data_IF_635917797526
#
_entry.id   IF_635917797526
#
_cell.length_a   1.000
_cell.length_b   1.000
_cell.length_c   1.000
_cell.angle_alpha   90.00
_cell.angle_beta   90.00
_cell.angle_gamma   90.00
#
_symmetry.space_group_name_H-M   'P 1'
#
loop_
_entity.id
_entity.type
_entity.pdbx_description
1 polymer ?
#
# COMPACT_ATOMS: atom_id res chain seq x y z
N UNK A 1 6.96 34.53 30.41
CA UNK A 1 6.26 33.06 30.80
C UNK A 1 7.82 31.93 30.24
N UNK A 2 8.71 31.92 31.13
CA UNK A 2 9.76 30.82 31.05
C UNK A 2 8.94 29.40 30.65
N UNK A 3 8.90 28.84 29.62
CA UNK A 3 8.35 27.40 29.43
C UNK A 3 9.42 26.67 30.48
N UNK A 4 9.42 26.04 31.40
CA UNK A 4 10.59 25.15 32.16
C UNK A 4 10.92 23.93 31.62
N UNK A 5 11.91 23.47 31.12
CA UNK A 5 12.06 22.31 30.99
C UNK A 5 10.81 20.97 31.26
N UNK A 6 10.35 20.63 30.35
CA UNK A 6 9.37 19.21 30.76
C UNK A 6 10.47 17.91 31.41
N UNK A 7 10.20 17.73 32.38
CA UNK A 7 10.88 16.70 32.94
C UNK A 7 9.92 15.54 32.47
N UNK A 8 10.31 14.60 31.60
CA UNK A 8 9.61 13.46 31.14
C UNK A 8 9.97 12.68 32.71
N UNK A 9 9.49 11.91 33.20
CA UNK A 9 9.66 10.37 34.28
C UNK A 9 10.20 9.31 32.62
N UNK A 10 11.17 8.40 33.63
CA UNK A 10 11.69 7.56 33.01
C UNK A 10 10.46 6.47 32.46
N UNK A 11 9.95 6.36 33.10
CA UNK A 11 8.40 5.82 32.36
C UNK A 11 7.63 5.73 31.71
N UNK A 12 7.51 7.53 31.17
CA UNK A 12 7.02 7.93 30.08
C UNK A 12 7.91 7.93 28.78
N UNK A 13 9.57 7.86 28.87
CA UNK A 13 10.36 8.23 28.30
C UNK A 13 10.59 6.79 27.68
N UNK A 14 10.03 5.32 28.42
CA UNK A 14 10.49 4.47 27.95
C UNK A 14 8.91 4.03 27.17
N UNK A 15 7.50 4.49 27.24
CA UNK A 15 6.72 4.31 26.44
C UNK A 15 6.68 5.09 25.16
N UNK A 16 7.73 6.33 25.32
CA UNK A 16 7.34 7.43 24.35
C UNK A 16 8.62 6.28 22.99
N UNK A 17 9.90 5.90 23.69
CA UNK A 17 10.46 5.09 22.48
C UNK A 17 9.87 4.07 22.03
N UNK A 18 8.96 3.44 22.78
CA UNK A 18 7.69 2.09 22.62
C UNK A 18 7.00 2.23 21.48
N UNK A 19 6.70 3.39 21.54
CA UNK A 19 5.35 4.21 20.81
C UNK A 19 6.53 4.60 19.33
N UNK A 20 7.30 5.21 19.76
CA UNK A 20 8.15 5.35 18.51
C UNK A 20 8.94 4.27 17.42
N UNK A 21 9.22 3.16 18.24
CA UNK A 21 9.38 1.84 17.58
C UNK A 21 8.20 1.32 17.05
N UNK A 22 7.35 0.83 16.95
CA UNK A 22 6.15 0.68 16.62
C UNK A 22 5.64 1.63 15.45
N UNK A 23 5.52 2.59 15.47
CA UNK A 23 5.22 3.68 14.46
C UNK A 23 6.31 3.28 13.17
N UNK A 24 7.62 3.25 13.55
CA UNK A 24 8.92 2.77 13.18
C UNK A 24 8.50 1.70 12.36
N UNK A 25 7.92 0.52 12.90
CA UNK A 25 7.73 -0.44 12.53
C UNK A 25 6.75 -0.71 11.24
N UNK A 26 5.57 -0.04 11.61
CA UNK A 26 4.19 0.40 10.86
C UNK A 26 4.75 1.33 9.56
N UNK A 27 6.13 2.30 9.79
CA UNK A 27 6.10 2.78 8.24
C UNK A 27 7.26 1.67 7.62
N UNK A 28 8.02 1.34 8.36
CA UNK A 28 9.09 -0.14 7.55
C UNK A 28 8.16 -0.93 6.41
N UNK A 29 6.91 -1.48 7.34
CA UNK A 29 5.88 -2.41 7.09
C UNK A 29 4.86 -1.77 5.83
N UNK A 30 4.93 -0.32 6.46
CA UNK A 30 4.21 0.29 4.85
C UNK A 30 4.45 0.86 3.61
N UNK A 31 5.57 1.54 4.03
CA UNK A 31 6.65 2.04 2.95
C UNK A 31 7.94 0.98 1.87
N UNK A 32 8.35 0.07 2.95
CA UNK A 32 9.61 -0.41 2.56
C UNK A 32 9.41 -1.70 2.19
N UNK A 33 8.25 -2.29 1.62
CA UNK A 33 8.01 -3.97 0.90
C UNK A 33 9.23 -4.04 0.31
N UNK A 34 10.48 -3.78 -0.16
CA UNK A 34 10.89 -3.93 -1.16
C UNK A 34 12.42 -4.44 -0.03
N UNK A 35 12.34 -3.96 1.05
CA UNK A 35 13.72 -4.65 2.30
C UNK A 35 13.15 -6.49 2.38
N UNK A 36 11.71 -6.75 1.79
CA UNK A 36 11.61 -8.39 2.15
C UNK A 36 11.91 -9.07 1.68
N UNK A 37 12.38 -8.47 0.11
CA UNK A 37 13.25 -9.46 -0.97
C UNK A 37 14.75 -9.62 -0.58
N UNK A 38 15.13 -8.29 0.35
CA UNK A 38 16.49 -8.67 0.53
C UNK A 38 17.09 -9.72 1.69
N UNK A 39 16.28 -9.78 2.88
CA UNK A 39 16.39 -10.27 4.01
C UNK A 39 15.07 -10.60 4.71
N UNK A 40 14.74 -11.81 3.84
CA UNK A 40 13.02 -11.66 4.35
C UNK A 40 12.74 -12.13 6.03
N UNK A 41 13.96 -13.04 6.42
CA UNK A 41 14.27 -13.45 7.96
C UNK A 41 14.46 -12.31 9.41
N UNK A 42 15.09 -11.42 8.61
CA UNK A 42 15.24 -9.60 9.75
C UNK A 42 14.05 -9.13 9.75
N UNK A 43 13.69 -8.87 8.07
CA UNK A 43 12.32 -8.01 7.83
C UNK A 43 11.27 -8.28 8.73
N UNK A 44 10.42 -9.68 8.47
CA UNK A 44 9.43 -10.23 9.45
C UNK A 44 9.61 -10.35 11.03
N UNK A 45 11.22 -10.65 11.57
CA UNK A 45 11.21 -10.58 12.70
C UNK A 45 11.40 -9.12 13.74
N UNK A 46 11.63 -8.61 13.01
CA UNK A 46 11.79 -6.96 13.09
C UNK A 46 10.71 -6.70 13.52
N UNK A 47 9.19 -6.59 12.44
CA UNK A 47 8.03 -6.38 12.38
C UNK A 47 7.36 -7.09 13.48
N UNK A 48 7.68 -8.42 13.67
CA UNK A 48 6.93 -9.04 14.57
C UNK A 48 7.39 -8.73 16.52
N UNK A 49 8.91 -8.15 16.04
CA UNK A 49 8.90 -7.56 17.28
C UNK A 49 8.65 -6.46 17.58
N UNK A 50 8.06 -5.46 16.82
CA UNK A 50 7.53 -4.16 16.83
C UNK A 50 6.12 -4.05 17.10
N UNK A 51 5.34 -4.71 16.40
CA UNK A 51 3.90 -5.29 16.72
C UNK A 51 3.78 -5.66 18.15
N UNK A 52 4.84 -7.48 18.24
CA UNK A 52 4.18 -7.13 20.00
C UNK A 52 4.88 -6.63 21.32
N UNK A 53 5.67 -5.57 20.78
CA UNK A 53 6.03 -5.09 21.63
C UNK A 53 4.58 -3.68 21.59
N UNK A 54 4.25 -3.42 20.84
CA UNK A 54 3.36 -2.71 20.89
C UNK A 54 2.18 -3.05 21.90
N UNK A 55 1.75 -4.36 21.62
CA UNK A 55 0.74 -4.76 22.00
C UNK A 55 0.48 -5.23 23.31
N UNK A 56 2.26 -5.33 23.88
CA UNK A 56 2.60 -5.60 25.19
C UNK A 56 2.50 -4.25 25.90
N UNK A 57 3.14 -3.05 25.23
CA UNK A 57 2.97 -2.19 26.23
C UNK A 57 1.34 -1.61 26.54
N UNK A 58 0.53 -1.40 25.38
CA UNK A 58 -1.32 -1.79 25.38
C UNK A 58 -1.58 -2.33 26.32
N UNK A 59 -1.47 -3.81 26.79
CA UNK A 59 -1.82 -4.55 27.24
C UNK A 59 -1.29 -3.73 29.09
N UNK A 60 -0.43 -3.36 29.48
CA UNK A 60 0.37 -2.74 30.71
C UNK A 60 -0.25 -1.82 31.10
N UNK A 61 -0.92 -1.09 29.88
CA UNK A 61 -1.14 0.56 30.18
C UNK A 61 -2.97 -0.10 30.14
N UNK A 62 -3.54 -0.83 29.53
CA UNK A 62 -4.83 -2.17 29.95
C UNK A 62 -5.21 -2.36 31.26
N UNK A 63 -4.29 -2.94 31.56
CA UNK A 63 -3.79 -3.40 33.57
C UNK A 63 -3.78 -2.69 34.43
N UNK A 64 -2.50 -1.58 34.08
CA UNK A 64 -2.34 -0.19 35.28
C UNK A 64 -3.27 0.62 35.08
N UNK A 65 -4.30 0.63 34.22
CA UNK A 65 -5.87 1.23 34.28
C UNK A 65 -6.93 1.04 34.50
N UNK A 66 -6.94 -0.15 35.34
CA UNK A 66 -7.94 -1.09 35.83
C UNK A 66 -8.46 -0.64 36.97
N UNK A 67 -7.60 0.54 37.66
CA UNK A 67 -7.84 0.84 39.27
C UNK A 67 -8.19 2.70 38.94
N UNK A 68 -7.89 3.08 37.93
CA UNK A 68 -8.16 4.76 37.80
C UNK A 68 -9.43 4.73 37.19
N UNK A 69 -9.61 6.11 37.04
CA UNK A 69 -10.85 6.65 37.14
C UNK A 69 -11.39 6.51 35.62
N UNK A 70 -12.71 6.43 35.32
CA UNK A 70 -13.77 5.99 34.32
C UNK A 70 -12.96 6.37 32.55
N UNK A 71 -13.17 7.93 33.15
CA UNK A 71 -12.33 8.92 31.79
C UNK A 71 -11.31 8.60 31.17
N UNK A 72 -9.96 8.31 32.00
CA UNK A 72 -8.35 8.20 32.27
C UNK A 72 -8.48 6.26 31.54
N UNK A 73 -9.44 5.53 31.84
CA UNK A 73 -9.79 4.33 31.95
C UNK A 73 -9.97 4.14 30.33
N UNK A 74 -11.22 5.15 29.76
CA UNK A 74 -11.59 5.28 28.23
C UNK A 74 -10.72 5.66 27.53
N UNK A 75 -10.03 6.72 27.59
CA UNK A 75 -9.17 7.20 26.96
C UNK A 75 -7.57 5.94 26.51
N UNK A 76 -7.34 5.48 27.64
CA UNK A 76 -6.66 4.29 27.61
C UNK A 76 -6.70 3.15 26.50
N UNK A 77 -8.00 2.71 26.91
CA UNK A 77 -8.88 1.47 26.16
C UNK A 77 -8.69 2.09 24.30
N UNK A 78 -9.07 3.19 24.04
CA UNK A 78 -9.04 3.89 22.74
C UNK A 78 -7.67 3.93 22.15
N UNK A 79 -7.08 4.19 22.78
CA UNK A 79 -5.18 4.12 22.42
C UNK A 79 -4.71 2.83 22.27
N UNK A 80 -5.54 1.72 23.10
CA UNK A 80 -4.70 0.39 22.85
C UNK A 80 -5.44 -0.49 21.67
N UNK A 81 -6.58 0.09 21.34
CA UNK A 81 -6.81 -0.46 20.56
C UNK A 81 -6.06 -0.48 18.78
N UNK A 82 -5.48 0.93 19.01
CA UNK A 82 -4.35 0.74 17.13
C UNK A 82 -3.40 0.11 17.18
N UNK A 83 -2.73 -0.79 18.17
CA UNK A 83 -1.28 -1.50 17.81
C UNK A 83 -2.00 -2.78 18.21
N UNK A 84 -3.39 -3.29 18.76
CA UNK A 84 -4.06 -4.72 19.18
C UNK A 84 -4.76 -4.71 17.93
N UNK A 85 -5.21 -3.93 16.98
CA UNK A 85 -5.78 -4.18 15.86
C UNK A 85 -4.64 -4.23 14.89
N UNK A 86 -3.75 -3.66 14.84
CA UNK A 86 -2.61 -3.35 13.47
C UNK A 86 -1.80 -4.96 13.24
N UNK A 87 -1.74 -5.55 14.76
CA UNK A 87 -1.39 -6.63 15.18
C UNK A 87 -1.91 -7.90 14.67
N UNK A 88 -3.14 -7.66 14.80
CA UNK A 88 -4.30 -8.59 14.33
C UNK A 88 -4.18 -8.70 12.48
N UNK A 89 -4.42 -7.09 11.92
CA UNK A 89 -3.96 -7.12 10.43
C UNK A 89 -2.38 -7.46 9.78
N UNK A 90 -1.37 -7.67 10.44
CA UNK A 90 -0.55 -8.05 10.25
C UNK A 90 -0.33 -9.71 10.48
N UNK A 91 -0.76 -10.42 11.73
CA UNK A 91 -0.98 -11.43 12.00
C UNK A 91 -1.55 -12.24 10.82
N UNK A 92 -3.08 -11.42 10.40
CA UNK A 92 -3.57 -12.01 9.37
C UNK A 92 -2.95 -12.24 7.44
N UNK A 93 -1.55 -10.97 7.55
CA UNK A 93 -0.81 -11.02 6.43
C UNK A 93 -0.09 -12.04 6.29
N UNK A 94 0.92 -12.37 7.61
CA UNK A 94 1.81 -13.07 7.69
C UNK A 94 1.22 -14.33 7.71
N UNK A 95 0.10 -14.79 8.02
CA UNK A 95 -0.47 -15.88 7.77
C UNK A 95 -1.22 -16.62 6.37
N UNK A 96 -1.19 -15.47 5.50
CA UNK A 96 -1.75 -15.49 3.85
C UNK A 96 -2.82 -15.43 4.07
N UNK A 97 -3.64 -15.27 4.95
CA UNK A 97 -4.98 -15.13 4.64
C UNK A 97 -5.94 -13.52 4.55
N UNK A 98 -5.57 -13.91 2.90
CA UNK A 98 -5.99 -12.62 2.22
C UNK A 98 -7.16 -11.38 2.93
N UNK A 99 -8.00 -12.59 2.48
CA UNK A 99 -9.77 -12.17 2.76
C UNK A 99 -9.73 -11.88 4.40
N UNK A 100 -9.23 -12.31 5.56
CA UNK A 100 -9.15 -12.31 6.49
C UNK A 100 -8.74 -10.80 7.22
N UNK A 101 -7.27 -10.37 6.73
CA UNK A 101 -6.55 -9.30 6.28
C UNK A 101 -7.32 -8.21 5.93
N UNK A 102 -8.12 -8.22 4.62
CA UNK A 102 -8.99 -7.14 4.00
C UNK A 102 -10.12 -6.92 5.08
N UNK A 103 -11.15 -8.28 5.88
CA UNK A 103 -11.86 -8.13 6.47
C UNK A 103 -11.43 -7.29 7.77
N UNK A 104 -10.52 -7.79 8.55
CA UNK A 104 -9.69 -6.97 9.71
C UNK A 104 -9.26 -5.78 9.25
N UNK A 105 -8.82 -5.07 8.17
CA UNK A 105 -8.97 -3.66 8.14
C UNK A 105 -9.60 -2.97 7.90
N UNK A 106 -10.81 -3.10 7.60
CA UNK A 106 -12.41 -2.54 6.76
C UNK A 106 -12.84 -2.57 8.03
N UNK A 107 -12.88 -3.58 8.94
CA UNK A 107 -13.93 -3.25 10.26
C UNK A 107 -13.16 -2.67 11.19
N UNK A 108 -11.83 -2.66 11.54
CA UNK A 108 -11.01 -1.76 12.60
C UNK A 108 -10.93 -0.35 12.12
N UNK A 109 -11.27 -0.15 10.62
CA UNK A 109 -11.65 1.29 10.08
C UNK A 109 -12.53 1.78 10.35
N UNK A 110 -13.45 0.77 10.49
CA UNK A 110 -14.77 1.60 11.02
C UNK A 110 -15.67 1.35 12.26
N UNK A 111 -14.39 0.74 12.90
CA UNK A 111 -14.33 0.76 14.81
C UNK A 111 -13.63 1.92 15.16
N UNK A 112 -12.18 2.35 14.44
CA UNK A 112 -12.08 3.19 14.75
C UNK A 112 -12.76 5.01 14.30
N UNK A 113 -13.40 4.79 13.30
CA UNK A 113 -14.55 5.62 13.06
C UNK A 113 -15.44 6.00 14.34
N UNK A 114 -15.80 4.86 15.22
CA UNK A 114 -17.05 4.90 15.63
C UNK A 114 -16.28 5.19 17.11
N UNK A 115 -15.10 5.00 17.12
CA UNK A 115 -14.28 5.04 18.86
C UNK A 115 -14.08 6.90 18.33
N UNK A 116 -13.73 7.39 17.63
CA UNK A 116 -13.85 8.51 17.60
C UNK A 116 -15.15 9.64 17.25
N UNK A 117 -15.93 9.20 16.67
CA UNK A 117 -16.85 9.95 16.73
C UNK A 117 -17.80 9.82 18.29
N UNK A 118 -17.68 8.83 18.89
CA UNK A 118 -17.96 8.81 20.27
C UNK A 118 -17.05 9.75 21.04
N UNK A 119 -16.05 10.25 20.83
CA UNK A 119 -15.31 11.35 21.37
C UNK A 119 -15.06 12.15 21.38
N UNK A 120 -15.70 12.31 19.85
CA UNK A 120 -16.37 13.94 19.24
C UNK A 120 -17.69 13.97 19.69
N UNK A 121 -18.58 13.23 19.84
CA UNK A 121 -19.93 13.29 20.72
C UNK A 121 -19.56 13.65 22.06
N UNK A 122 -19.14 13.05 22.91
CA UNK A 122 -18.54 13.35 24.23
C UNK A 122 -17.78 14.61 24.62
N UNK A 123 -17.07 15.41 23.58
CA UNK A 123 -15.99 16.62 23.51
C UNK A 123 -16.95 17.48 23.52
N UNK A 124 -18.41 17.21 22.33
CA UNK A 124 -19.18 18.12 22.34
C UNK A 124 -20.34 18.66 23.08
N UNK A 125 -21.09 17.07 23.88
CA UNK A 125 -21.62 17.26 24.79
C UNK A 125 -20.94 17.91 26.65
N UNK A 126 -18.92 17.51 26.06
CA UNK A 126 -18.84 18.86 27.29
C UNK A 126 -18.77 19.96 27.32
N UNK A 127 -18.56 20.21 25.67
CA UNK A 127 -18.83 21.87 25.71
C UNK A 127 -19.78 22.37 25.28
N UNK A 128 -20.93 21.78 25.37
CA UNK A 128 -22.21 22.46 24.95
C UNK A 128 -22.18 22.90 27.11
N UNK A 129 -22.81 21.60 27.45
CA UNK A 129 -22.45 22.24 29.19
C UNK A 129 -21.89 23.59 29.71
N UNK A 130 -20.42 23.41 29.23
CA UNK A 130 -19.82 24.46 30.02
C UNK A 130 -20.16 25.45 29.26
N UNK A 131 -20.46 25.95 27.81
CA UNK A 131 -21.47 27.21 27.59
C UNK A 131 -22.60 27.27 28.44
N UNK A 132 -23.07 26.33 28.59
CA UNK A 132 -24.42 26.53 29.03
C UNK A 132 -24.59 27.15 30.74
N UNK A 133 -23.29 26.34 31.42
CA UNK A 133 -22.98 26.91 32.84
C UNK A 133 -22.58 28.20 32.88
N UNK A 134 -21.93 28.45 31.63
CA UNK A 134 -21.37 30.23 31.73
C UNK A 134 -21.95 31.12 31.24
N UNK A 135 -23.50 30.54 30.38
CA UNK A 135 -24.59 31.40 29.97
C UNK A 135 -25.42 31.65 31.38
N UNK A 136 -25.95 30.81 32.23
CA UNK A 136 -26.46 31.34 33.52
C UNK A 136 -25.91 31.80 34.38
N UNK A 137 -24.20 31.54 34.44
CA UNK A 137 -23.93 32.76 35.33
C UNK A 137 -23.78 34.11 34.73
N UNK A 138 -23.84 34.60 33.42
CA UNK A 138 -23.90 35.41 33.08
C UNK A 138 -25.50 36.26 32.83
N UNK A 139 -26.11 35.58 33.22
CA UNK A 139 -27.74 35.92 32.84
C UNK A 139 -28.72 35.11 34.44
N UNK A 140 -28.51 35.53 35.60
CA UNK A 140 -29.45 34.46 36.56
C UNK A 140 -30.57 34.38 36.46
N UNK A 141 -31.25 35.75 35.53
CA UNK A 141 -32.48 35.59 35.33
C UNK A 141 -33.07 34.54 34.56
N UNK A 142 -32.02 34.38 33.59
CA UNK A 142 -32.54 33.35 32.28
C UNK A 142 -32.67 31.80 33.05
N UNK A 143 -31.70 31.43 34.24
CA UNK A 143 -31.62 30.44 34.72
C UNK A 143 -32.95 29.71 35.71
N UNK A 144 -33.51 30.83 36.49
CA UNK A 144 -35.09 30.95 36.83
C UNK A 144 -35.98 30.09 35.18
N UNK A 145 -35.97 30.83 34.57
CA UNK A 145 -36.94 30.77 33.61
C UNK A 145 -36.65 29.16 32.75
N UNK A 146 -34.78 28.85 32.39
CA UNK A 146 -34.71 27.28 32.28
C UNK A 146 -35.34 26.40 33.16
N UNK A 147 -35.64 26.60 34.53
CA UNK A 147 -36.09 25.26 35.32
C UNK A 147 -37.53 25.16 34.80
N UNK A 148 -38.40 25.97 34.02
CA UNK A 148 -40.07 25.72 33.38
C UNK A 148 -39.44 25.25 32.37
N UNK A 149 -38.79 25.02 31.50
CA UNK A 149 -38.86 25.25 30.12
C UNK A 149 -37.97 24.54 29.39
N UNK A 150 -37.18 23.56 30.34
CA UNK A 150 -36.71 22.07 29.69
C UNK A 150 -35.17 22.64 28.74
N UNK A 151 -34.93 23.85 29.32
CA UNK A 151 -32.87 23.76 28.90
C UNK A 151 -33.31 24.60 27.53
N UNK A 152 -34.09 25.29 26.93
CA UNK A 152 -34.12 26.17 25.79
C UNK A 152 -34.10 27.65 26.17
N UNK A 153 -32.94 28.58 26.13
CA UNK A 153 -33.36 29.86 26.33
C UNK A 153 -33.09 30.44 25.23
N UNK A 154 -33.94 31.34 25.11
CA UNK A 154 -33.97 32.21 23.88
C UNK A 154 -32.93 33.71 24.16
N UNK A 155 -31.60 33.64 23.87
CA UNK A 155 -31.12 34.73 24.45
C UNK A 155 -31.40 35.55 22.99
N UNK A 156 -31.47 37.24 23.18
CA UNK A 156 -31.56 37.77 22.03
C UNK A 156 -29.96 38.30 21.48
N UNK A 157 -29.06 37.96 21.92
CA UNK A 157 -27.88 37.84 21.30
C UNK A 157 -27.19 37.04 20.33
N UNK A 158 -26.83 37.26 18.87
CA UNK A 158 -26.19 36.37 18.12
C UNK A 158 -24.91 35.66 18.24
N UNK A 159 -25.34 34.41 18.96
CA UNK A 159 -23.62 33.85 18.84
C UNK A 159 -23.75 32.91 17.88
N UNK A 160 -22.74 32.74 17.56
CA UNK A 160 -21.35 31.92 16.50
C UNK A 160 -21.10 30.61 16.54
N UNK A 161 -21.00 30.65 18.03
CA UNK A 161 -19.86 29.45 18.01
C UNK A 161 -20.52 28.19 18.05
N UNK A 162 -19.98 26.86 16.83
CA UNK A 162 -20.62 25.74 16.67
C UNK A 162 -21.16 24.94 17.97
N UNK A 163 -20.03 25.26 18.99
CA UNK A 163 -19.91 24.27 20.60
C UNK A 163 -21.62 24.70 21.23
N UNK A 164 -21.68 25.80 20.84
CA UNK A 164 -22.70 26.28 21.83
C UNK A 164 -24.17 25.98 20.88
N UNK A 165 -25.05 25.56 21.63
CA UNK A 165 -26.47 25.15 21.57
C UNK A 165 -27.22 26.72 20.78
N UNK A 166 -26.85 27.34 21.41
CA UNK A 166 -27.79 28.43 20.65
C UNK A 166 -27.62 29.43 19.73
N UNK A 167 -26.67 28.95 19.25
CA UNK A 167 -25.80 29.45 18.09
C UNK A 167 -27.07 29.80 16.95
N UNK A 168 -26.96 30.95 16.44
CA UNK A 168 -27.79 31.44 15.29
C UNK A 168 -28.69 30.38 14.24
N UNK A 169 -27.57 29.42 13.64
CA UNK A 169 -27.57 28.73 12.84
C UNK A 169 -28.44 27.21 12.84
N UNK A 170 -28.12 27.11 14.25
CA UNK A 170 -29.01 25.81 14.36
C UNK A 170 -30.48 25.72 14.88
N UNK A 171 -31.15 27.09 14.54
CA UNK A 171 -32.48 27.61 14.15
C UNK A 171 -33.03 27.42 15.59
N UNK A 172 -34.14 27.86 15.91
CA UNK A 172 -35.11 27.18 17.04
C UNK A 172 -35.93 26.37 17.01
N UNK A 173 -36.31 25.36 16.60
CA UNK A 173 -36.49 23.84 17.00
C UNK A 173 -35.50 22.90 16.73
N UNK A 174 -35.52 22.20 17.47
CA UNK A 174 -34.75 20.78 17.65
C UNK A 174 -32.65 20.91 17.67
N UNK A 175 -32.32 21.88 18.36
CA UNK A 175 -31.60 22.76 18.37
C UNK A 175 -30.16 21.40 18.72
N UNK A 176 -30.54 20.94 19.47
CA UNK A 176 -29.50 19.52 20.04
C UNK A 176 -29.37 18.50 18.17
N UNK A 177 -30.67 18.30 18.09
CA UNK A 177 -30.03 16.99 17.08
C UNK A 177 -29.77 17.88 15.70
N UNK A 178 -29.64 19.09 15.29
CA UNK A 178 -28.99 20.15 14.39
C UNK A 178 -27.69 20.27 14.64
N UNK A 179 -27.11 20.27 16.04
CA UNK A 179 -25.86 20.48 16.16
C UNK A 179 -25.05 18.85 16.14
N UNK A 180 -25.99 17.65 16.66
CA UNK A 180 -25.37 16.53 16.40
C UNK A 180 -25.61 16.15 15.22
N UNK A 181 -26.25 15.88 14.22
CA UNK A 181 -25.77 16.18 12.58
C UNK A 181 -25.06 16.74 12.36
N UNK A 182 -24.56 18.62 12.62
CA UNK A 182 -23.80 19.33 11.84
C UNK A 182 -22.17 18.40 12.30
N UNK A 183 -21.86 17.97 13.66
CA UNK A 183 -20.68 17.54 14.01
C UNK A 183 -20.36 16.08 13.14
N UNK A 184 -21.86 15.35 13.05
CA UNK A 184 -21.31 13.99 12.53
C UNK A 184 -20.91 14.30 11.37
N UNK A 185 -21.33 15.06 10.27
CA UNK A 185 -20.74 15.36 8.77
C UNK A 185 -19.91 15.59 8.49
N UNK A 186 -19.38 16.77 9.50
CA UNK A 186 -17.85 17.51 9.40
C UNK A 186 -17.11 15.90 9.84
N UNK A 187 -17.15 15.81 10.92
CA UNK A 187 -16.54 14.28 11.56
C UNK A 187 -16.47 13.40 10.45
N UNK A 188 -17.71 12.95 9.71
CA UNK A 188 -17.07 11.86 8.33
C UNK A 188 -16.71 12.56 7.05
N UNK A 189 -17.03 14.08 6.61
CA UNK A 189 -16.12 14.36 5.71
C UNK A 189 -14.96 14.31 6.45
N UNK A 190 -14.45 14.93 7.49
CA UNK A 190 -12.77 15.27 8.09
C UNK A 190 -12.31 13.35 7.63
N UNK A 191 -13.01 12.59 8.00
CA UNK A 191 -12.39 11.32 8.31
C UNK A 191 -12.23 10.90 7.10
N UNK A 192 -13.20 11.19 5.84
CA UNK A 192 -13.04 10.77 4.74
C UNK A 192 -11.97 11.18 3.76
N UNK A 193 -11.50 12.57 4.22
CA UNK A 193 -10.59 13.24 3.63
C UNK A 193 -9.24 12.89 4.38
N UNK A 194 -9.00 12.20 5.81
CA UNK A 194 -8.13 11.83 6.00
C UNK A 194 -7.50 10.74 5.65
N UNK A 195 -8.70 9.58 5.38
CA UNK A 195 -8.57 8.25 5.22
C UNK A 195 -7.92 8.75 3.22
N UNK A 196 -8.19 9.18 2.74
CA UNK A 196 -7.75 9.54 1.31
C UNK A 196 -6.67 10.41 1.04
N UNK A 197 -6.59 11.14 2.46
CA UNK A 197 -5.05 11.61 2.10
C UNK A 197 -4.02 10.50 2.32
N UNK A 198 -4.10 9.72 3.54
CA UNK A 198 -3.06 8.63 3.67
C UNK A 198 -3.37 7.64 2.73
N UNK A 199 -4.39 7.01 1.86
CA UNK A 199 -4.12 6.32 1.26
C UNK A 199 -3.72 6.49 -0.15
N UNK A 200 -3.47 7.94 -0.98
CA UNK A 200 -2.73 8.91 -1.70
C UNK A 200 -1.26 8.85 -1.23
N UNK A 201 -0.85 8.53 0.11
CA UNK A 201 0.85 8.17 0.26
C UNK A 201 1.40 6.70 -0.54
N UNK A 202 0.28 6.34 -0.95
CA UNK A 202 0.86 4.46 -1.50
C UNK A 202 1.30 4.75 -2.98
N UNK A 203 1.16 5.55 -3.88
CA UNK A 203 1.30 5.02 -4.86
C UNK A 203 -0.14 4.52 -5.47
N UNK A 204 -0.34 4.45 -6.90
CA UNK A 204 -1.20 3.83 -7.26
C UNK A 204 -0.56 2.13 -7.58
N UNK A 205 -0.70 1.35 -6.65
CA UNK A 205 -0.08 -0.03 -7.11
C UNK A 205 -1.37 -0.87 -7.89
N UNK A 206 -0.37 -1.46 -9.07
CA UNK A 206 -1.79 -2.01 -10.18
C UNK A 206 -1.89 -3.23 -9.78
N UNK A 207 -2.56 -4.34 -9.87
CA UNK A 207 -2.08 -5.80 -9.49
C UNK A 207 -2.69 -6.64 -11.27
N UNK A 208 -1.68 -7.07 -11.61
CA UNK A 208 -2.25 -7.70 -13.04
C UNK A 208 -2.29 -9.24 -12.90
N UNK A 209 -3.42 -9.61 -12.91
CA UNK A 209 -3.52 -11.25 -12.16
C UNK A 209 -3.62 -11.94 -13.98
N UNK A 210 -2.77 -12.69 -14.10
CA UNK A 210 -2.81 -13.62 -15.46
C UNK A 210 -4.07 -14.23 -15.26
N UNK A 211 -5.06 -14.96 -16.61
CA UNK A 211 -5.89 -16.26 -16.40
C UNK A 211 -5.64 -17.36 -15.68
N UNK A 212 -6.07 -18.33 -14.69
CA UNK A 212 -5.27 -19.69 -14.56
C UNK A 212 -5.11 -20.85 -15.29
N UNK A 213 -4.16 -21.55 -15.93
CA UNK A 213 -3.73 -22.65 -16.26
C UNK A 213 -3.58 -23.52 -15.59
N UNK A 214 -3.51 -24.51 -15.77
CA UNK A 214 -3.56 -25.96 -15.39
C UNK A 214 -1.85 -26.72 -15.42
N UNK A 215 -0.88 -25.97 -15.93
CA UNK A 215 0.52 -26.09 -15.91
C UNK A 215 1.43 -25.82 -15.04
N UNK A 216 2.52 -26.11 -14.35
CA UNK A 216 3.27 -26.19 -13.68
C UNK A 216 3.97 -25.55 -14.32
N UNK A 217 4.90 -24.14 -13.74
CA UNK A 217 5.68 -23.49 -13.86
C UNK A 217 7.42 -24.02 -13.52
N UNK A 218 8.39 -24.26 -14.89
CA UNK A 218 9.70 -24.91 -14.67
C UNK A 218 10.18 -23.49 -14.71
N UNK A 219 11.07 -23.07 -13.99
CA UNK A 219 11.92 -21.50 -14.50
C UNK A 219 12.86 -22.24 -15.00
N UNK A 220 12.92 -21.89 -16.48
CA UNK A 220 14.35 -22.33 -17.59
C UNK A 220 15.78 -21.34 -16.65
N UNK A 221 16.58 -21.99 -15.48
CA UNK A 221 17.70 -21.28 -15.48
C UNK A 221 18.29 -21.05 -16.90
N UNK A 222 18.59 -19.96 -17.38
CA UNK A 222 19.88 -19.68 -18.17
C UNK A 222 21.11 -19.82 -17.44
N UNK A 223 21.27 -21.02 -17.52
CA UNK A 223 22.39 -21.78 -17.30
C UNK A 223 23.49 -20.74 -18.36
N UNK A 224 24.38 -20.15 -17.89
CA UNK A 224 25.23 -19.49 -19.01
C UNK A 224 26.76 -20.34 -18.46
N UNK A 225 26.74 -21.74 -19.38
CA UNK A 225 28.64 -22.70 -18.64
C UNK A 225 29.43 -21.56 -19.71
N UNK A 226 29.91 -20.62 -18.80
CA UNK A 226 31.81 -19.95 -18.92
C UNK A 226 32.33 -20.84 -19.03
N UNK A 227 32.71 -21.26 -20.21
CA UNK A 227 34.33 -22.20 -20.41
C UNK A 227 35.27 -21.34 -20.58
N UNK A 228 35.86 -21.26 -19.32
CA UNK A 228 37.10 -20.99 -19.31
C UNK A 228 38.24 -21.49 -20.34
N UNK A 229 38.40 -20.76 -21.29
CA UNK A 229 39.54 -20.83 -22.27
C UNK A 229 41.06 -20.57 -21.15
N UNK A 230 41.20 -21.95 -20.73
CA UNK A 230 42.77 -21.92 -20.59
C UNK A 230 44.03 -22.41 -21.33
N UNK A 231 44.48 -20.65 -22.05
CA UNK A 231 45.59 -20.81 -22.77
C UNK A 231 47.18 -21.05 -22.72
N UNK A 232 47.77 -21.67 -22.67
CA UNK A 232 49.11 -22.28 -22.01
C UNK A 232 49.99 -21.16 -22.53
N UNK A 233 50.55 -20.55 -21.41
CA UNK A 233 51.69 -19.56 -22.45
C UNK A 233 53.11 -20.26 -21.75
N UNK A 234 53.48 -20.39 -22.76
CA UNK A 234 55.06 -21.15 -22.99
C UNK A 234 56.20 -20.57 -23.02
N UNK A 235 56.81 -20.66 -22.17
CA UNK A 235 58.54 -19.58 -21.46
C UNK A 235 59.24 -20.46 -21.84
N UNK A 236 59.78 -19.87 -23.48
CA UNK A 236 61.15 -20.84 -23.92
C UNK A 236 62.12 -20.36 -23.78
N UNK A 237 63.30 -20.67 -23.30
CA UNK A 237 64.64 -20.18 -23.20
C UNK A 237 64.85 -20.30 -24.72
N UNK A 238 65.51 -18.72 -24.79
CA UNK A 238 65.80 -17.90 -26.08
C UNK A 238 66.70 -18.96 -27.16
N UNK A 239 67.85 -19.43 -26.14
CA UNK A 239 68.85 -20.58 -26.64
C UNK A 239 68.73 -21.52 -26.97
N UNK A 240 67.31 -22.44 -26.50
CA UNK A 240 67.29 -23.58 -26.68
C UNK A 240 66.95 -24.24 -28.38
N UNK A 241 67.60 -25.35 -29.20
CA UNK A 241 67.11 -25.16 -30.23
C UNK A 241 65.76 -26.09 -30.91
N UNK A 242 65.04 -25.90 -29.66
CA UNK A 242 63.16 -26.51 -29.70
C UNK A 242 62.52 -25.41 -31.00
N UNK A 243 62.78 -26.23 -31.93
CA UNK A 243 61.62 -25.52 -33.16
C UNK A 243 60.22 -26.38 -32.60
N UNK A 244 59.30 -25.54 -32.60
CA UNK A 244 57.81 -25.64 -32.24
C UNK A 244 57.19 -25.81 -33.15
N UNK A 245 56.47 -26.27 -33.91
CA UNK A 245 55.74 -26.43 -34.91
C UNK A 245 54.12 -26.28 -34.25
N UNK A 246 54.24 -24.80 -34.72
CA UNK A 246 52.79 -24.08 -34.57
C UNK A 246 51.46 -25.36 -34.78
N UNK A 247 50.04 -25.53 -34.27
CA UNK A 247 49.56 -26.26 -34.49
C UNK A 247 48.78 -25.68 -35.61
N UNK A 248 47.67 -26.12 -36.83
CA UNK A 248 47.51 -25.33 -37.86
C UNK A 248 46.02 -24.02 -37.08
N UNK A 249 45.85 -23.29 -37.30
CA UNK A 249 44.57 -22.21 -36.48
C UNK A 249 43.59 -22.50 -36.46
N UNK A 250 43.64 -23.37 -37.63
CA UNK A 250 41.60 -24.04 -38.26
C UNK A 250 41.50 -24.87 -37.42
N UNK A 251 42.03 -25.31 -36.01
CA UNK A 251 41.16 -26.45 -35.47
C UNK A 251 40.67 -25.66 -33.39
N UNK A 252 40.76 -24.42 -33.31
CA UNK A 252 39.96 -23.98 -32.12
C UNK A 252 38.65 -23.82 -33.27
N UNK A 253 37.77 -25.12 -33.10
CA UNK A 253 35.88 -25.52 -32.86
C UNK A 253 35.83 -24.73 -32.13
N UNK A 254 35.60 -23.17 -32.09
CA UNK A 254 34.75 -22.77 -31.73
C UNK A 254 33.54 -23.06 -31.98
N UNK A 255 32.70 -23.86 -31.18
CA UNK A 255 31.54 -24.85 -30.59
C UNK A 255 30.38 -23.20 -30.09
N UNK A 256 30.64 -22.25 -31.07
CA UNK A 256 29.46 -21.44 -30.81
C UNK A 256 28.55 -21.78 -30.69
N UNK A 257 27.85 -22.90 -30.36
CA UNK A 257 26.48 -23.42 -29.75
C UNK A 257 25.79 -21.60 -29.74
N UNK A 258 24.79 -21.37 -30.23
CA UNK A 258 23.81 -20.38 -30.52
C UNK A 258 22.83 -20.61 -28.99
N UNK A 259 23.11 -21.12 -27.98
CA UNK A 259 22.67 -20.88 -26.57
C UNK A 259 21.53 -19.79 -26.56
N UNK A 260 21.84 -18.59 -27.42
CA UNK A 260 20.27 -17.90 -27.28
C UNK A 260 19.24 -18.05 -28.35
N UNK A 261 19.09 -19.43 -28.91
CA UNK A 261 17.89 -20.43 -28.58
C UNK A 261 17.15 -20.41 -27.08
N UNK A 262 16.54 -19.33 -27.32
CA UNK A 262 14.87 -19.54 -26.57
C UNK A 262 14.67 -20.82 -26.69
N UNK A 263 14.70 -22.05 -25.66
CA UNK A 263 13.91 -23.66 -26.19
C UNK A 263 12.88 -23.33 -25.69
N UNK A 264 11.91 -23.19 -26.38
CA UNK A 264 10.56 -22.66 -25.43
C UNK A 264 9.77 -23.56 -26.95
N UNK A 265 9.55 -24.95 -26.44
CA UNK A 265 8.77 -25.95 -26.87
C UNK A 265 7.39 -25.70 -25.90
N UNK A 266 6.63 -25.12 -27.12
CA UNK A 266 4.90 -25.00 -27.14
C UNK A 266 4.80 -26.57 -26.31
N UNK A 267 4.15 -26.19 -24.93
CA UNK A 267 3.35 -26.97 -23.96
C UNK A 267 4.32 -27.39 -23.07
N UNK A 268 5.53 -26.73 -22.64
CA UNK A 268 5.74 -27.00 -21.13
C UNK A 268 4.87 -26.39 -19.73
N UNK A 269 3.96 -26.71 -20.21
CA UNK A 269 2.69 -26.62 -18.50
C UNK A 269 1.79 -28.49 -18.85
N UNK A 270 2.79 -28.82 -18.17
CA UNK A 270 1.58 -30.53 -17.59
C UNK A 270 -0.12 -30.17 -16.86
N UNK A 271 -0.56 -29.68 -18.02
CA UNK A 271 -2.13 -29.66 -17.60
C UNK A 271 -3.15 -29.21 -19.49
N UNK A 272 -4.17 -29.65 -19.48
CA UNK A 272 -5.17 -29.85 -20.27
C UNK A 272 -5.80 -28.05 -20.72
N UNK A 273 -5.99 -27.84 -19.58
CA UNK A 273 -6.47 -26.45 -19.73
C UNK A 273 -5.32 -25.17 -20.10
N UNK A 274 -5.93 -24.82 -21.23
CA UNK A 274 -5.17 -23.06 -21.46
C UNK A 274 -4.82 -22.04 -20.36
N UNK A 275 -4.07 -21.51 -19.88
CA UNK A 275 -3.72 -20.69 -18.68
C UNK A 275 -2.16 -20.80 -18.50
N UNK A 276 -2.29 -19.56 -17.51
CA UNK A 276 -0.86 -19.32 -16.99
C UNK A 276 -0.82 -20.17 -15.38
N UNK A 277 0.46 -20.09 -15.55
CA UNK A 277 0.20 -22.08 -14.05
C UNK A 277 0.58 -20.93 -12.58
N UNK A 278 0.63 -19.41 -12.62
CA UNK A 278 0.12 -18.60 -11.45
C UNK A 278 -0.75 -17.51 -11.75
N UNK A 279 -1.79 -18.15 -12.64
CA UNK A 279 -3.05 -17.23 -12.87
C UNK A 279 -4.44 -17.69 -11.72
N UNK A 280 -5.13 -16.58 -11.70
CA UNK A 280 -6.23 -16.95 -10.90
C UNK A 280 -7.52 -16.71 -11.82
N UNK A 281 -8.60 -17.21 -11.02
CA UNK A 281 -9.52 -17.62 -12.27
C UNK A 281 -10.62 -16.32 -12.68
N UNK A 282 -10.34 -15.08 -12.24
CA UNK A 282 -10.34 -13.59 -12.03
C UNK A 282 -9.30 -12.88 -13.13
N UNK A 283 -8.00 -13.48 -13.57
CA UNK A 283 -7.62 -12.95 -14.25
C UNK A 283 -7.98 -12.94 -15.23
N UNK A 284 -7.86 -12.13 -15.94
CA UNK A 284 -8.17 -11.01 -17.41
C UNK A 284 -6.54 -10.71 -18.03
N UNK A 285 -6.56 -11.83 -19.51
CA UNK A 285 -5.24 -10.57 -20.34
C UNK A 285 -5.56 -9.56 -20.76
N UNK A 286 -4.66 -9.08 -20.88
CA UNK A 286 -4.67 -7.58 -20.82
C UNK A 286 -3.49 -7.23 -21.91
N UNK A 287 -3.67 -6.48 -22.87
CA UNK A 287 -2.44 -5.87 -23.80
C UNK A 287 -2.80 -4.49 -23.53
N UNK A 288 -1.31 -4.38 -23.20
CA UNK A 288 -0.75 -2.82 -22.74
C UNK A 288 0.36 -2.55 -23.20
N UNK A 289 -0.72 -1.04 -23.96
CA UNK A 289 0.78 -0.30 -25.00
C UNK A 289 1.15 0.22 -24.07
N UNK A 290 2.39 0.47 -24.65
CA UNK A 290 3.43 1.60 -24.07
C UNK A 290 3.58 3.44 -24.36
N UNK A 291 3.40 4.25 -23.55
CA UNK A 291 3.15 5.70 -24.38
C UNK A 291 4.46 6.27 -23.89
N UNK A 292 5.00 6.71 -25.28
CA UNK A 292 6.13 7.69 -25.12
C UNK A 292 6.22 8.85 -25.99
N UNK A 293 7.12 9.43 -25.81
CA UNK A 293 7.01 11.18 -26.02
C UNK A 293 7.04 11.43 -27.96
N UNK A 294 6.87 10.59 -28.57
CA UNK A 294 7.21 10.58 -30.00
C UNK A 294 5.80 11.16 -31.14
N UNK A 295 4.21 11.35 -29.61
CA UNK A 295 3.07 11.86 -30.08
C UNK A 295 2.88 10.56 -31.51
N UNK A 296 3.18 9.58 -31.60
CA UNK A 296 2.76 8.44 -32.70
C UNK A 296 1.85 7.16 -31.76
N UNK A 297 2.51 6.89 -30.92
CA UNK A 297 2.24 6.00 -29.87
C UNK A 297 0.52 5.76 -29.88
N UNK A 298 -0.41 6.20 -30.04
CA UNK A 298 -1.93 6.69 -30.09
C UNK A 298 -2.72 6.41 -31.31
N UNK A 299 -1.83 5.98 -32.33
CA UNK A 299 -2.79 5.62 -33.48
C UNK A 299 -3.43 4.04 -33.50
N UNK A 300 -4.49 4.64 -34.13
CA UNK A 300 -5.69 3.35 -33.57
C UNK A 300 -5.60 3.67 -32.55
N UNK A 301 -5.72 3.52 -31.49
CA UNK A 301 -5.75 3.40 -30.19
C UNK A 301 -7.04 3.44 -29.72
N UNK A 302 -7.80 2.45 -29.08
CA UNK A 302 -9.05 2.06 -29.25
C UNK A 302 -10.04 1.66 -30.13
N UNK A 303 -9.67 2.31 -31.00
CA UNK A 303 -10.28 1.72 -32.27
C UNK A 303 -9.66 0.43 -33.07
N UNK A 304 -10.41 -0.49 -33.17
CA UNK A 304 -9.76 -1.54 -34.12
C UNK A 304 -8.42 -2.72 -33.76
N UNK A 305 -7.64 -2.12 -33.47
CA UNK A 305 -5.91 -3.18 -33.96
C UNK A 305 -5.58 -3.88 -32.69
N UNK A 306 -5.97 -2.85 -31.66
CA UNK A 306 -5.51 -3.61 -30.31
C UNK A 306 -6.31 -4.80 -29.31
N UNK A 307 -7.69 -4.17 -29.60
CA UNK A 307 -8.96 -4.70 -29.12
C UNK A 307 -9.49 -5.76 -29.90
N UNK A 308 -9.16 -6.01 -31.58
CA UNK A 308 -9.00 -7.04 -32.06
C UNK A 308 -8.21 -8.17 -32.16
N UNK A 309 -6.96 -7.61 -31.89
CA UNK A 309 -5.95 -8.56 -31.44
C UNK A 309 -6.12 -9.58 -29.78
N UNK A 310 -6.20 -8.52 -29.02
CA UNK A 310 -7.01 -8.75 -27.59
C UNK A 310 -8.61 -9.78 -28.21
N UNK A 311 -9.46 -9.72 -28.23
CA UNK A 311 -10.00 -10.57 -28.66
C UNK A 311 -10.21 -11.89 -29.50
N UNK A 312 -9.44 -11.45 -31.11
CA UNK A 312 -8.91 -12.72 -31.59
C UNK A 312 -7.77 -13.51 -30.69
N UNK A 313 -6.93 -13.03 -29.35
CA UNK A 313 -6.26 -13.81 -28.82
C UNK A 313 -7.33 -14.85 -27.99
N UNK A 314 -8.37 -14.25 -27.49
CA UNK A 314 -9.42 -14.76 -26.80
C UNK A 314 -10.37 -15.63 -27.35
N UNK A 315 -10.17 -15.84 -28.70
CA UNK A 315 -11.47 -16.68 -29.49
C UNK A 315 -10.22 -18.11 -29.48
N UNK A 316 -9.09 -17.92 -29.70
CA UNK A 316 -7.95 -18.68 -30.44
C UNK A 316 -7.67 -19.63 -28.84
N UNK A 317 -7.56 -18.81 -27.92
CA UNK A 317 -6.90 -19.56 -26.67
C UNK A 317 -8.04 -19.46 -25.63
N UNK A 318 -9.06 -19.08 -25.78
CA UNK A 318 -10.58 -19.80 -24.62
C UNK A 318 -10.14 -18.74 -23.38
N UNK A 319 -9.04 -17.79 -23.68
CA UNK A 319 -8.70 -17.12 -22.01
C UNK A 319 -9.65 -16.17 -21.81
N UNK A 320 -9.97 -15.45 -20.75
CA UNK A 320 -11.04 -14.27 -20.34
C UNK A 320 -9.93 -13.26 -20.67
N UNK A 321 -10.39 -11.96 -21.63
CA UNK A 321 -9.42 -11.09 -21.51
C UNK A 321 -9.97 -9.91 -21.51
N UNK A 322 -9.60 -8.74 -20.77
CA UNK A 322 -10.10 -7.61 -21.42
C UNK A 322 -11.12 -6.55 -22.13
N UNK A 323 -12.07 -5.70 -21.63
CA UNK A 323 -13.09 -5.48 -22.70
C UNK A 323 -12.75 -4.25 -23.27
N UNK A 324 -11.51 -3.55 -22.87
CA UNK A 324 -10.99 -2.56 -23.16
C UNK A 324 -9.47 -2.32 -23.59
N UNK A 325 -9.00 -1.28 -24.14
CA UNK A 325 -7.77 -1.34 -24.75
C UNK A 325 -7.05 -0.91 -23.66
N UNK A 326 -6.03 -0.91 -22.92
CA UNK A 326 -4.96 -0.50 -22.31
C UNK A 326 -3.25 0.16 -22.95
N UNK A 327 -3.42 1.92 -22.51
CA UNK A 327 -2.10 2.35 -22.43
C UNK A 327 -1.37 2.84 -21.28
N UNK A 328 -0.42 2.90 -20.83
CA UNK A 328 0.60 3.29 -19.87
C UNK A 328 1.56 3.76 -20.14
N UNK A 329 1.67 4.68 -19.29
CA UNK A 329 3.89 5.27 -19.81
C UNK A 329 4.80 4.22 -19.16
N UNK A 330 5.73 4.52 -19.40
CA UNK A 330 7.15 3.75 -18.68
C UNK A 330 7.07 4.06 -17.43
N UNK A 331 7.04 4.99 -16.90
CA UNK A 331 6.98 5.27 -15.44
C UNK A 331 5.81 4.78 -14.82
N UNK A 332 4.92 4.01 -15.61
CA UNK A 332 4.26 3.51 -14.69
C UNK A 332 4.13 1.99 -14.38
N UNK A 333 4.67 1.32 -15.42
CA UNK A 333 4.91 -0.18 -15.25
C UNK A 333 5.88 -0.35 -13.51
N UNK A 334 6.58 0.68 -13.14
CA UNK A 334 7.15 0.30 -11.70
C UNK A 334 5.84 0.39 -10.73
N UNK A 335 4.87 0.59 -11.29
CA UNK A 335 3.84 0.25 -10.23
C UNK A 335 3.60 -1.34 -9.85
N UNK A 336 3.80 -1.99 -10.68
CA UNK A 336 3.58 -3.31 -10.71
C UNK A 336 4.31 -3.78 -9.67
N UNK A 337 3.75 -5.00 -8.79
CA UNK A 337 4.64 -5.76 -8.39
C UNK A 337 5.76 -6.68 -8.79
N UNK A 338 6.57 -7.03 -8.43
CA UNK A 338 7.51 -8.18 -8.66
C UNK A 338 6.02 -9.88 -8.46
N UNK A 339 6.39 -10.09 -10.31
CA UNK A 339 5.48 -11.44 -10.13
C UNK A 339 4.02 -11.42 -10.58
N UNK A 340 4.02 -10.17 -10.38
CA UNK A 340 2.58 -9.52 -10.70
C UNK A 340 2.20 -8.65 -11.88
N UNK A 341 3.25 -8.31 -12.51
CA UNK A 341 3.14 -7.38 -14.00
C UNK A 341 2.83 -8.18 -15.15
N UNK A 342 2.28 -7.45 -16.18
CA UNK A 342 1.83 -7.51 -17.16
C UNK A 342 2.95 -8.41 -17.95
N UNK A 343 2.81 -10.14 -18.79
CA UNK A 343 4.24 -10.40 -18.88
C UNK A 343 4.15 -10.32 -20.29
N UNK A 344 3.18 -8.88 -20.90
CA UNK A 344 3.17 -8.54 -22.28
C UNK A 344 3.09 -6.73 -22.48
N UNK A 345 3.85 -6.19 -22.81
CA UNK A 345 3.50 -4.92 -23.33
C UNK A 345 4.27 -5.08 -24.72
N UNK A 346 3.40 -3.94 -25.24
CA UNK A 346 3.71 -3.85 -26.40
C UNK A 346 3.65 -2.08 -26.92
N UNK A 347 4.74 -1.59 -27.87
CA UNK A 347 5.17 -0.48 -28.43
C UNK A 347 4.59 -0.41 -29.80
N UNK A 348 4.07 0.77 -30.33
CA UNK A 348 3.55 0.98 -31.68
C UNK A 348 4.13 2.42 -31.99
N UNK A 349 4.34 2.51 -33.22
CA UNK A 349 4.68 3.98 -33.71
C UNK A 349 5.78 4.05 -34.88
N UNK A 350 6.20 4.69 -35.27
CA UNK A 350 6.76 5.33 -36.73
C UNK A 350 7.36 6.81 -36.15
N UNK A 351 8.96 6.71 -36.73
CA UNK A 351 10.22 8.06 -35.97
C UNK A 351 10.74 7.79 -34.68
N UNK A 352 11.13 8.65 -33.83
CA UNK A 352 12.13 8.76 -32.99
C UNK A 352 11.53 8.51 -31.28
N UNK A 353 11.30 7.36 -31.01
CA UNK A 353 11.17 6.77 -29.92
C UNK A 353 12.25 6.94 -28.67
N UNK A 354 12.02 8.42 -27.86
CA UNK A 354 12.65 8.55 -27.14
C UNK A 354 12.00 8.35 -25.62
N UNK A 355 13.59 7.77 -24.98
CA UNK A 355 12.93 7.01 -23.43
C UNK A 355 13.89 7.72 -22.95
N UNK A 356 13.48 8.59 -21.30
CA UNK A 356 14.71 8.94 -20.61
C UNK A 356 15.69 7.40 -19.54
N UNK A 357 16.53 8.13 -18.96
CA UNK A 357 17.17 7.19 -18.29
C UNK A 357 16.49 6.30 -16.93
N UNK A 358 15.60 7.00 -16.73
CA UNK A 358 14.86 7.03 -15.17
C UNK A 358 13.84 5.39 -16.23
N UNK A 359 13.30 5.50 -17.59
CA UNK A 359 12.37 5.04 -18.32
C UNK A 359 13.32 4.01 -18.56
N UNK A 360 13.91 3.64 -19.28
CA UNK A 360 15.43 2.89 -19.50
C UNK A 360 15.11 1.69 -18.22
N UNK A 361 15.60 2.20 -17.36
CA UNK A 361 15.89 1.59 -15.57
C UNK A 361 14.78 0.72 -15.91
N UNK A 362 13.33 1.59 -15.50
CA UNK A 362 11.91 0.69 -15.60
C UNK A 362 11.57 -0.18 -16.21
N UNK A 363 12.10 -0.19 -17.59
CA UNK A 363 11.96 -1.07 -18.63
C UNK A 363 13.01 -2.30 -18.67
N UNK A 364 14.20 -2.02 -18.14
CA UNK A 364 14.69 -3.42 -18.22
C UNK A 364 14.39 -3.61 -16.81
N UNK A 365 13.88 -2.99 -15.63
CA UNK A 365 13.35 -4.08 -14.47
C UNK A 365 12.26 -4.65 -14.85
N UNK A 366 11.68 -4.14 -15.78
CA UNK A 366 10.20 -4.93 -16.07
C UNK A 366 10.44 -6.10 -17.08
N UNK A 367 11.67 -6.13 -17.79
CA UNK A 367 11.74 -7.30 -18.98
C UNK A 367 13.11 -8.45 -18.05
N UNK A 368 13.32 -7.79 -16.95
CA UNK A 368 14.43 -8.77 -16.40
C UNK A 368 14.29 -9.56 -14.92
N UNK A 369 13.59 -8.48 -14.42
CA UNK A 369 13.46 -9.04 -12.79
C UNK A 369 11.62 -8.93 -12.65
N UNK A 370 11.11 -8.69 -13.13
CA UNK A 370 9.60 -8.33 -13.05
C UNK A 370 9.03 -9.56 -13.73
#
# INVERSE_FOLDING_TARGET
MSVGPLSFSRRQLVTLAACAFWLAGVCLWRFVPQLESFAPWLYHGVLWAAFLQGAAVAGTWLWSCRRHEPRRRRAVQTAAYLPLWQLLVFAAHEAGLDGLRAVLANWGLAGLFLIGLAWVVWGLELASRHYHQRRLARHPGLAARNEYLGGVTDVPERVWNPLDLAAWYYGRRARRLNQSLTALALYSLAFVLLVAVLGRLQGCRELYEMPAGGGKQTMIAQTVKVQKIIRKKYVINRFSSIIFNPPPIDEVKLQLVEQTAHQYAVGYGAGSEAGFSGGTQRGKVRFIRLKYDGGDWDQDFGVGADLNMLIEYGIRTGHKVHDQTEARTVAQLANFPLGKSPPFVYMTGQQSISLCKIEIAVLREDLVDK
#
